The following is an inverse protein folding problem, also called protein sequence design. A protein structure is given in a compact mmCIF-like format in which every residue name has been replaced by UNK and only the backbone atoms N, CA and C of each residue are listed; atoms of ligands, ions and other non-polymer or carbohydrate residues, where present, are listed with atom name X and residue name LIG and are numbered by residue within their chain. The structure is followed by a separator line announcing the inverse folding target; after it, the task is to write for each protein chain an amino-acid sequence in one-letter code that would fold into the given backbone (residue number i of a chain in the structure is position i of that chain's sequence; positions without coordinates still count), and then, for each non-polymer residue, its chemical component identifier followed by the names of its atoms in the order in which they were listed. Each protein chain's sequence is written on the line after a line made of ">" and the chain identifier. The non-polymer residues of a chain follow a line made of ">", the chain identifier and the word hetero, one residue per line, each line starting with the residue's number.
data_IF_783424376067
#
_entry.id   IF_783424376067
#
_cell.length_a   1.000
_cell.length_b   1.000
_cell.length_c   1.000
_cell.angle_alpha   90.00
_cell.angle_beta   90.00
_cell.angle_gamma   90.00
#
_symmetry.space_group_name_H-M   'P 1'
#
loop_
_entity.id
_entity.type
_entity.pdbx_description
1 polymer ?
#
# COMPACT_ATOMS: atom_id res chain seq x y z
N UNK A 1 -7.00 28.32 -14.32
CA UNK A 1 -5.81 28.35 -13.70
C UNK A 1 -5.56 26.90 -12.67
N UNK A 2 -7.30 26.51 -11.93
CA UNK A 2 -7.10 25.68 -11.28
C UNK A 2 -7.13 23.72 -11.35
N UNK A 3 -6.83 23.77 -12.90
CA UNK A 3 -6.63 22.62 -13.49
C UNK A 3 -4.80 22.15 -13.48
N UNK A 4 -4.10 22.88 -13.80
CA UNK A 4 -2.84 22.67 -13.50
C UNK A 4 -2.17 22.44 -12.16
N UNK A 5 -2.81 23.07 -11.14
CA UNK A 5 -2.41 22.66 -9.73
C UNK A 5 -3.12 21.58 -9.76
N UNK A 6 -4.31 21.20 -9.77
CA UNK A 6 -4.74 20.09 -9.63
C UNK A 6 -4.52 18.41 -10.14
N UNK A 7 -3.64 19.10 -11.55
CA UNK A 7 -3.06 17.90 -12.55
C UNK A 7 -1.72 17.39 -11.93
N UNK A 8 -0.93 18.55 -11.23
CA UNK A 8 0.66 18.51 -10.47
C UNK A 8 0.06 17.60 -8.82
N UNK A 9 -1.33 17.55 -8.26
CA UNK A 9 -1.20 17.15 -7.01
C UNK A 9 -1.38 15.73 -7.26
N UNK A 10 -1.91 15.61 -8.50
CA UNK A 10 -2.83 14.34 -8.98
C UNK A 10 -1.43 13.45 -9.31
N UNK A 11 -0.45 13.85 -10.10
CA UNK A 11 0.50 13.34 -10.92
C UNK A 11 1.57 13.06 -9.30
N UNK A 12 1.33 13.86 -8.44
CA UNK A 12 2.39 13.67 -7.21
C UNK A 12 1.88 12.55 -6.79
N UNK A 13 0.77 12.70 -6.26
CA UNK A 13 -0.37 11.41 -5.58
C UNK A 13 0.39 9.92 -6.14
N UNK A 14 0.21 9.75 -7.16
CA UNK A 14 0.53 9.06 -8.32
C UNK A 14 1.51 8.30 -7.77
N UNK A 15 2.58 9.67 -8.32
CA UNK A 15 4.28 9.12 -7.75
C UNK A 15 4.61 8.70 -6.53
N UNK A 16 4.02 8.82 -5.76
CA UNK A 16 3.99 8.77 -4.04
C UNK A 16 3.31 7.00 -3.52
N UNK A 17 1.99 6.89 -4.80
CA UNK A 17 1.67 5.53 -4.20
C UNK A 17 2.74 4.24 -4.75
N UNK A 18 3.69 3.84 -3.97
CA UNK A 18 4.34 2.12 -4.16
C UNK A 18 3.98 1.11 -4.35
N UNK A 19 3.69 0.20 -5.58
CA UNK A 19 3.37 -1.39 -5.21
C UNK A 19 4.35 -2.14 -4.93
N UNK A 20 4.11 -2.80 -3.74
CA UNK A 20 5.38 -3.31 -3.21
C UNK A 20 4.62 -5.24 -2.78
N UNK A 21 5.54 -5.96 -3.38
CA UNK A 21 4.93 -7.17 -2.81
C UNK A 21 5.73 -7.74 -1.73
N UNK A 22 6.66 -6.96 -1.06
CA UNK A 22 7.45 -7.38 -0.08
C UNK A 22 7.57 -6.62 0.94
N UNK A 23 7.27 -7.05 2.31
CA UNK A 23 7.49 -6.24 3.28
C UNK A 23 8.71 -5.78 3.76
N UNK A 24 10.13 -5.92 3.45
CA UNK A 24 10.94 -5.36 3.65
C UNK A 24 11.24 -3.98 2.89
N UNK A 25 10.74 -4.69 1.38
CA UNK A 25 11.16 -3.66 0.52
C UNK A 25 9.94 -2.28 0.52
N UNK A 26 8.53 -2.94 1.08
CA UNK A 26 7.51 -2.04 1.85
C UNK A 26 8.42 -0.97 3.02
N UNK A 27 8.70 -1.46 3.75
CA UNK A 27 9.26 -0.88 5.11
C UNK A 27 10.32 0.51 4.28
N UNK A 28 10.97 -0.17 3.83
CA UNK A 28 12.09 1.15 2.72
C UNK A 28 11.77 1.87 2.03
N UNK A 29 11.23 1.38 1.72
CA UNK A 29 10.28 2.80 0.57
C UNK A 29 9.33 3.44 1.38
N UNK A 30 8.68 3.13 2.54
CA UNK A 30 7.84 3.73 3.60
C UNK A 30 8.88 4.90 4.55
N UNK A 31 10.49 4.36 4.66
CA UNK A 31 11.75 4.86 5.11
C UNK A 31 11.70 5.92 4.42
N UNK A 32 12.22 5.32 3.03
CA UNK A 32 13.34 6.21 2.33
C UNK A 32 12.50 7.28 1.29
N UNK A 33 10.70 7.28 0.77
CA UNK A 33 10.00 8.03 0.41
C UNK A 33 8.73 8.49 1.13
N UNK A 34 8.28 7.37 2.14
CA UNK A 34 7.08 8.01 2.73
C UNK A 34 5.74 7.46 1.98
N UNK A 35 4.66 7.91 2.33
CA UNK A 35 3.94 8.16 0.98
C UNK A 35 2.70 6.86 1.19
N UNK A 36 2.21 6.34 0.24
CA UNK A 36 1.59 5.37 0.22
C UNK A 36 1.91 3.97 -0.40
N UNK A 37 1.44 2.93 0.48
CA UNK A 37 2.05 1.80 0.10
C UNK A 37 0.99 0.88 -0.22
N UNK A 38 0.95 0.27 -1.67
CA UNK A 38 -0.15 -1.09 -2.23
C UNK A 38 0.18 -1.95 -1.77
N UNK A 39 0.29 -3.05 -1.14
CA UNK A 39 0.34 -4.50 -0.55
C UNK A 39 -0.56 -5.53 -0.76
N UNK A 40 -0.37 -6.35 -1.38
CA UNK A 40 -1.38 -7.72 -1.46
C UNK A 40 -1.96 -8.39 -0.57
N UNK A 41 -2.84 -8.30 0.22
CA UNK A 41 -3.03 -9.26 1.30
C UNK A 41 -4.34 -10.13 1.25
N UNK A 42 -4.45 -10.77 1.98
CA UNK A 42 -5.15 -11.96 1.86
C UNK A 42 -6.83 -11.89 2.46
N UNK A 43 -7.02 -10.77 2.99
CA UNK A 43 -8.26 -10.66 4.11
C UNK A 43 -7.62 -11.25 5.61
N UNK A 44 -6.60 -11.45 5.92
CA UNK A 44 -7.21 -12.04 7.56
C UNK A 44 -6.25 -10.62 8.53
N UNK A 45 -6.83 -10.53 9.65
CA UNK A 45 -6.89 -9.81 10.02
C UNK A 45 -5.15 -9.90 10.90
N UNK A 46 -5.23 -11.24 10.96
CA UNK A 46 -3.30 -11.63 11.68
C UNK A 46 -2.37 -10.39 10.51
N UNK A 47 -2.47 -10.95 9.17
CA UNK A 47 -1.68 -10.79 8.50
C UNK A 47 -1.74 -8.91 8.20
N UNK A 48 -3.01 -8.35 8.28
CA UNK A 48 -2.92 -7.12 8.60
C UNK A 48 -2.45 -6.37 9.79
N UNK A 49 -2.66 -7.12 11.02
CA UNK A 49 -1.74 -6.37 11.49
C UNK A 49 -0.13 -6.72 11.87
N UNK A 50 0.20 -8.49 11.22
CA UNK A 50 1.77 -8.31 11.62
C UNK A 50 2.59 -6.73 9.93
N UNK A 51 1.62 -6.78 9.27
CA UNK A 51 1.43 -5.44 8.60
C UNK A 51 2.04 -4.20 8.69
N UNK A 52 1.05 -4.11 9.95
CA UNK A 52 0.96 -2.33 10.49
C UNK A 52 2.48 -2.42 11.31
N UNK A 53 2.22 -3.63 12.40
CA UNK A 53 3.45 -3.63 13.20
C UNK A 53 5.03 -3.59 12.43
N UNK A 54 5.31 -4.70 11.09
CA UNK A 54 6.44 -4.72 10.29
C UNK A 54 6.70 -3.13 9.85
N UNK A 55 5.41 -2.42 9.49
CA UNK A 55 5.89 -0.82 8.64
C UNK A 55 5.63 0.30 8.81
N UNK A 56 5.40 -0.38 10.89
CA UNK A 56 5.09 0.77 11.88
C UNK A 56 3.97 1.77 10.61
N UNK A 57 3.45 1.61 10.23
CA UNK A 57 2.69 2.02 9.33
C UNK A 57 0.63 1.63 9.44
N UNK A 58 0.07 3.25 9.70
CA UNK A 58 -1.53 2.80 9.29
C UNK A 58 -2.04 2.50 8.43
N UNK A 59 -2.58 0.87 8.23
CA UNK A 59 -3.16 0.36 7.43
C UNK A 59 -4.68 1.20 6.87
N UNK A 60 -4.46 1.94 6.37
CA UNK A 60 -5.93 2.85 5.73
C UNK A 60 -7.10 1.83 5.12
N UNK A 61 -6.60 0.88 4.49
CA UNK A 61 -8.31 0.10 4.06
C UNK A 61 -7.88 -0.54 2.62
N UNK A 62 -8.64 -1.66 2.43
CA UNK A 62 -8.56 -1.97 1.20
C UNK A 62 -8.76 -1.24 -0.15
N UNK A 63 -8.02 -1.28 -1.21
CA UNK A 63 -7.77 -0.54 -2.14
C UNK A 63 -9.15 -1.36 -3.45
N UNK A 64 -10.58 -0.96 -2.96
CA UNK A 64 -11.40 -1.50 -3.96
C UNK A 64 -11.24 -1.26 -5.19
N UNK A 65 -10.56 -0.37 -5.95
CA UNK A 65 -10.69 0.23 -7.42
C UNK A 65 -9.64 -0.77 -7.82
N UNK A 66 -9.12 -2.10 -7.62
CA UNK A 66 -7.79 -2.97 -7.91
C UNK A 66 -8.77 -4.14 -8.22
N UNK A 67 -9.17 -4.43 -9.51
CA UNK A 67 -10.14 -5.71 -10.08
C UNK A 67 -9.26 -6.77 -10.10
N UNK A 68 -7.99 -6.86 -10.17
CA UNK A 68 -6.85 -7.87 -10.69
C UNK A 68 -5.40 -7.67 -10.24
N UNK A 69 -5.42 -9.09 -9.28
CA UNK A 69 -3.42 -9.22 -9.15
C UNK A 69 -2.49 -8.85 -8.11
N UNK A 70 -2.46 -9.03 -7.04
CA UNK A 70 -1.46 -10.74 -7.73
C UNK A 70 -1.38 -11.69 -6.39
N UNK A 71 -1.83 -12.84 -6.68
CA UNK A 71 -1.63 -14.20 -6.50
C UNK A 71 -1.30 -14.89 -4.37
N UNK A 72 -0.76 -14.34 -5.05
CA UNK A 72 0.03 -14.55 -2.76
C UNK A 72 0.16 -13.52 -2.29
N UNK A 73 -0.48 -13.54 -0.48
CA UNK A 73 -0.42 -12.29 -0.04
C UNK A 73 1.40 -12.54 0.24
N UNK A 74 1.83 -11.53 0.73
CA UNK A 74 2.97 -11.34 1.39
C UNK A 74 3.62 -11.65 2.58
N UNK A 75 2.38 -11.85 3.38
CA UNK A 75 2.50 -12.76 4.49
C UNK A 75 2.95 -14.12 5.18
N UNK A 76 1.72 -14.68 4.21
CA UNK A 76 1.31 -16.46 4.44
C UNK A 76 1.18 -16.81 2.60
N UNK A 77 1.94 -16.29 1.61
CA UNK A 77 2.03 -16.92 0.28
C UNK A 77 0.72 -17.20 0.17
N UNK A 78 -0.73 -16.91 0.68
CA UNK A 78 -1.87 -17.66 0.54
C UNK A 78 -2.44 -16.57 -0.49
N UNK A 79 -3.80 -17.37 -1.42
CA UNK A 79 -4.44 -16.68 -2.92
C UNK A 79 -5.01 -14.83 -1.78
N UNK A 80 -4.11 -13.97 -2.28
CA UNK A 80 -4.41 -12.56 -1.92
C UNK A 80 -5.31 -12.25 -3.28
N UNK A 81 -7.09 -11.85 -2.72
CA UNK A 81 -7.97 -11.16 -3.48
C UNK A 81 -7.76 -10.04 -3.70
N UNK A 82 -7.21 -9.27 -3.03
CA UNK A 82 -7.34 -7.98 -2.45
C UNK A 82 -6.05 -7.12 -2.22
N UNK A 83 -5.95 -5.46 -2.53
CA UNK A 83 -4.87 -4.73 -1.75
C UNK A 83 -5.30 -3.91 -0.96
N UNK A 84 -3.75 -4.02 -0.12
CA UNK A 84 -4.24 -3.12 1.53
C UNK A 84 -3.38 -2.10 0.96
N UNK A 85 -4.01 -0.91 1.36
CA UNK A 85 -3.12 0.46 1.21
C UNK A 85 -2.75 1.06 2.51
N UNK A 86 -1.29 1.10 3.01
CA UNK A 86 -1.18 1.55 4.10
C UNK A 86 -0.08 2.89 3.58
N UNK A 87 -0.47 4.00 4.71
CA UNK A 87 0.05 4.97 4.70
C UNK A 87 0.73 5.58 5.95
N UNK A 88 1.92 6.50 5.79
CA UNK A 88 2.54 7.05 7.33
C UNK A 88 1.37 7.92 7.57
N UNK A 89 1.06 7.61 9.07
CA UNK A 89 0.13 8.61 10.03
C UNK A 89 1.34 9.24 10.19
N UNK A 90 1.23 10.75 10.39
CA UNK A 90 2.06 11.88 11.21
C UNK A 90 1.52 11.81 12.46
#
# INVERSE_FOLDING_TARGET
>A
MEEALKKRAQQWFKEQISRIENLEEAKRTFEEKGGIIEVPWCGNDECGLKIGEKLNARVLGEALDVKEYPSKCVICSKESKKILRLARTY
#
